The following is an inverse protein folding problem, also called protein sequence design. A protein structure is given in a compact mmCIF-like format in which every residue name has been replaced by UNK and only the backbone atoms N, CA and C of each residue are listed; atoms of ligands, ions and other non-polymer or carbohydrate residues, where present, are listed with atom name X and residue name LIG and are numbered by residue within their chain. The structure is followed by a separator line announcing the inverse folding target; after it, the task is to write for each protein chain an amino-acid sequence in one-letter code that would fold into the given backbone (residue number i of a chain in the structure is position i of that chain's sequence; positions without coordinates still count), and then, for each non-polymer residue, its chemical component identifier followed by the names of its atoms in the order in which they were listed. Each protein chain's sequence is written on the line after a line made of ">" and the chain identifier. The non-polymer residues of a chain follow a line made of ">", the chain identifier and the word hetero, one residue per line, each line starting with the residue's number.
data_IF_359465256754
#
_entry.id   IF_359465256754
#
_cell.length_a   1.000
_cell.length_b   1.000
_cell.length_c   1.000
_cell.angle_alpha   90.00
_cell.angle_beta   90.00
_cell.angle_gamma   90.00
#
_symmetry.space_group_name_H-M   'P 1'
#
loop_
_entity.id
_entity.type
_entity.pdbx_description
1 polymer ?
#
# COMPACT_ATOMS: atom_id res chain seq x y z
N UNK A 1 9.00 -12.26 27.88
CA UNK A 1 8.28 -12.11 26.39
C UNK A 1 6.47 -12.13 26.78
N UNK A 2 5.62 -11.73 27.37
CA UNK A 2 4.53 -12.14 27.25
C UNK A 2 3.76 -12.21 26.05
N UNK A 3 3.49 -13.38 25.92
CA UNK A 3 2.68 -13.88 24.80
C UNK A 3 1.47 -13.23 24.63
N UNK A 4 1.60 -12.32 23.63
CA UNK A 4 0.01 -11.81 23.25
C UNK A 4 -0.93 -12.36 22.73
N UNK A 5 -2.20 -12.13 23.07
CA UNK A 5 -3.45 -13.23 22.98
C UNK A 5 -3.48 -13.75 21.48
N UNK A 6 -4.11 -14.69 21.53
CA UNK A 6 -3.83 -15.25 19.90
C UNK A 6 -5.42 -15.20 19.67
N UNK A 7 -6.23 -14.45 19.07
CA UNK A 7 -7.04 -13.83 18.55
C UNK A 7 -7.48 -14.03 17.05
N UNK A 8 -8.58 -15.28 16.96
CA UNK A 8 -8.97 -15.45 15.16
C UNK A 8 -9.76 -14.12 14.94
N UNK A 9 -9.32 -13.00 13.94
CA UNK A 9 -10.33 -11.86 13.64
C UNK A 9 -11.13 -12.54 12.69
N UNK A 10 -12.44 -11.71 12.63
CA UNK A 10 -13.41 -12.11 11.73
C UNK A 10 -13.48 -10.71 10.41
N UNK A 11 -13.36 -11.03 9.26
CA UNK A 11 -13.20 -9.83 8.29
C UNK A 11 -14.89 -8.95 8.35
N UNK A 12 -14.47 -7.81 8.60
CA UNK A 12 -16.11 -6.73 8.21
C UNK A 12 -16.12 -6.32 7.06
N UNK A 13 -17.10 -6.06 6.46
CA UNK A 13 -17.75 -6.12 5.01
C UNK A 13 -16.61 -4.99 4.57
N UNK A 14 -16.73 -3.82 4.89
CA UNK A 14 -15.74 -2.91 4.44
C UNK A 14 -13.99 -3.73 4.86
N UNK A 15 -13.52 -4.24 5.56
CA UNK A 15 -12.29 -4.76 5.24
C UNK A 15 -12.18 -6.25 3.90
N UNK A 16 -13.02 -6.39 3.35
CA UNK A 16 -13.19 -7.56 2.76
C UNK A 16 -13.33 -6.31 1.23
N UNK A 17 -13.79 -5.56 1.41
CA UNK A 17 -13.93 -4.10 0.00
C UNK A 17 -12.26 -3.56 0.31
N UNK A 18 -11.82 -3.48 1.16
CA UNK A 18 -10.69 -3.01 0.98
C UNK A 18 -9.37 -3.47 0.49
N UNK A 19 -9.65 -5.28 0.42
CA UNK A 19 -9.00 -6.53 -0.28
C UNK A 19 -9.17 -6.65 -1.28
N UNK A 20 -10.32 -6.50 -1.71
CA UNK A 20 -11.00 -6.90 -3.11
C UNK A 20 -10.79 -5.52 -4.24
N UNK A 21 -10.57 -3.88 -3.55
CA UNK A 21 -9.79 -3.08 -4.43
C UNK A 21 -8.74 -3.29 -4.41
N UNK A 22 -7.83 -3.90 -3.45
CA UNK A 22 -6.26 -3.99 -3.55
C UNK A 22 -6.26 -4.96 -4.60
N UNK A 23 -6.78 -6.28 -4.61
CA UNK A 23 -6.61 -7.09 -5.90
C UNK A 23 -7.10 -6.55 -7.22
N UNK A 24 -7.84 -5.54 -7.57
CA UNK A 24 -8.16 -4.80 -8.63
C UNK A 24 -7.08 -4.26 -8.81
N UNK A 25 -6.81 -3.08 -8.03
CA UNK A 25 -5.77 -2.25 -8.24
C UNK A 25 -4.12 -3.53 -8.55
N UNK A 26 -3.99 -4.53 -7.88
CA UNK A 26 -2.75 -5.27 -7.99
C UNK A 26 -2.79 -5.83 -10.19
N UNK A 27 -4.25 -5.94 -10.45
CA UNK A 27 -4.45 -6.59 -11.68
C UNK A 27 -3.83 -5.42 -12.44
N UNK A 28 -4.53 -4.09 -12.39
CA UNK A 28 -4.57 -2.78 -13.73
C UNK A 28 -2.89 -2.59 -13.65
N UNK A 29 -2.19 -2.92 -12.39
CA UNK A 29 -0.93 -2.62 -12.11
C UNK A 29 0.23 -3.64 -13.51
N UNK A 30 -0.57 -5.10 -13.29
CA UNK A 30 -0.05 -6.47 -14.40
C UNK A 30 -0.63 -5.90 -15.68
N UNK A 31 -1.71 -5.57 -15.60
CA UNK A 31 -2.53 -5.41 -16.84
C UNK A 31 -1.98 -4.02 -18.03
N UNK A 32 -1.94 -3.09 -17.38
CA UNK A 32 -1.43 -1.90 -18.43
C UNK A 32 -0.61 -2.25 -19.33
N UNK A 33 0.80 -2.61 -18.22
CA UNK A 33 2.57 -2.97 -19.25
C UNK A 33 1.99 -3.84 -20.07
N UNK A 34 1.02 -4.98 -19.92
CA UNK A 34 1.41 -6.25 -20.32
C UNK A 34 0.40 -5.65 -22.07
N UNK A 35 -0.03 -5.00 -21.83
CA UNK A 35 -1.25 -4.35 -22.92
C UNK A 35 -0.77 -3.38 -23.65
N UNK A 36 0.21 -2.28 -23.53
CA UNK A 36 1.22 -1.30 -24.57
C UNK A 36 2.38 -1.65 -24.21
N UNK A 37 3.05 -2.98 -23.90
CA UNK A 37 4.70 -3.20 -23.85
C UNK A 37 5.19 -3.38 -25.47
N UNK A 38 4.66 -3.64 -26.24
CA UNK A 38 4.89 -3.62 -27.97
C UNK A 38 5.32 -2.05 -28.43
N UNK A 39 4.10 -1.19 -27.66
CA UNK A 39 4.02 0.26 -28.05
C UNK A 39 5.03 1.29 -27.30
N UNK A 40 5.54 0.84 -26.31
CA UNK A 40 6.10 1.62 -26.04
C UNK A 40 8.09 1.43 -26.65
N UNK A 41 8.81 2.64 -26.61
CA UNK A 41 9.74 2.71 -27.35
C UNK A 41 10.46 2.16 -25.84
N UNK A 42 11.68 1.74 -26.84
CA UNK A 42 13.05 0.49 -26.11
C UNK A 42 13.74 1.88 -24.96
N UNK A 43 13.35 3.06 -24.50
CA UNK A 43 13.95 3.51 -23.00
C UNK A 43 12.81 4.32 -22.80
N UNK A 44 12.43 4.50 -21.22
CA UNK A 44 11.52 5.26 -20.86
C UNK A 44 11.90 5.51 -19.38
N UNK A 45 10.91 6.47 -18.69
CA UNK A 45 11.80 7.07 -17.66
C UNK A 45 11.33 5.80 -16.67
N UNK A 46 12.67 5.48 -15.72
CA UNK A 46 12.74 4.86 -14.39
C UNK A 46 12.85 5.60 -13.27
N UNK A 47 13.14 6.63 -13.19
CA UNK A 47 13.08 7.35 -11.78
C UNK A 47 12.91 9.15 -12.18
N UNK A 48 11.80 9.57 -10.88
CA UNK A 48 11.87 10.44 -11.14
C UNK A 48 12.12 11.42 -9.73
N UNK A 49 12.27 12.36 -10.04
CA UNK A 49 12.98 13.33 -8.93
C UNK A 49 11.85 13.62 -7.83
N UNK A 50 12.22 14.77 -6.84
CA UNK A 50 10.92 15.12 -6.12
C UNK A 50 10.07 15.92 -6.46
N UNK A 51 10.45 16.58 -7.74
CA UNK A 51 9.13 17.63 -8.48
C UNK A 51 8.64 16.56 -9.47
N UNK A 52 8.89 15.11 -9.27
CA UNK A 52 7.96 14.10 -10.32
C UNK A 52 8.52 13.83 -11.77
N UNK A 53 9.77 14.97 -11.93
CA UNK A 53 9.93 15.23 -13.43
C UNK A 53 10.84 14.06 -13.62
N UNK A 54 10.86 13.25 -14.62
CA UNK A 54 12.08 12.18 -15.41
C UNK A 54 13.77 12.47 -14.95
N UNK A 55 14.39 11.99 -14.24
CA UNK A 55 15.76 12.42 -14.26
C UNK A 55 16.78 11.20 -14.29
N UNK A 56 16.03 9.96 -14.69
CA UNK A 56 16.68 8.96 -15.00
C UNK A 56 16.12 7.81 -16.14
N UNK A 57 16.44 7.42 -17.20
CA UNK A 57 15.78 6.65 -18.06
C UNK A 57 16.52 5.09 -17.97
N UNK A 58 15.96 4.15 -18.79
CA UNK A 58 16.37 2.88 -18.69
C UNK A 58 15.49 1.76 -19.86
N UNK A 59 15.24 0.71 -20.02
CA UNK A 59 14.83 -0.20 -20.63
C UNK A 59 13.55 -0.29 -20.47
N UNK A 60 12.49 -0.21 -21.24
CA UNK A 60 11.21 -0.55 -21.11
C UNK A 60 10.82 -1.91 -20.49
N UNK A 61 11.78 -2.85 -20.28
CA UNK A 61 11.53 -4.21 -19.49
C UNK A 61 11.18 -3.84 -18.06
N UNK A 62 12.03 -2.33 -17.40
CA UNK A 62 12.03 -2.15 -15.99
C UNK A 62 10.70 -1.92 -15.66
N UNK A 63 9.41 -1.48 -17.00
CA UNK A 63 8.48 -1.21 -16.26
C UNK A 63 8.00 -2.30 -15.24
N UNK A 64 7.97 -3.77 -15.52
CA UNK A 64 7.83 -5.14 -14.81
C UNK A 64 8.28 -4.90 -13.71
N UNK A 65 9.40 -4.22 -13.07
CA UNK A 65 9.77 -4.11 -11.71
C UNK A 65 8.57 -3.66 -10.66
N UNK A 66 8.32 -2.64 -11.09
CA UNK A 66 6.82 -2.13 -10.47
C UNK A 66 5.74 -3.42 -9.90
N UNK A 67 5.14 -4.34 -11.14
CA UNK A 67 3.93 -5.59 -10.84
C UNK A 67 4.94 -6.54 -10.07
N UNK A 68 5.96 -7.02 -10.41
CA UNK A 68 6.91 -7.51 -9.33
C UNK A 68 7.01 -7.19 -7.88
N UNK A 69 7.27 -6.35 -7.63
CA UNK A 69 7.31 -6.01 -6.02
C UNK A 69 6.21 -5.45 -5.41
N UNK A 70 5.03 -4.88 -6.20
CA UNK A 70 3.39 -4.93 -5.90
C UNK A 70 2.79 -6.17 -5.82
N UNK A 71 3.12 -7.24 -5.92
CA UNK A 71 2.59 -8.62 -5.70
C UNK A 71 3.49 -9.16 -4.47
N UNK A 72 5.14 -9.14 -4.23
CA UNK A 72 5.47 -9.40 -3.26
C UNK A 72 5.39 -8.59 -2.09
N UNK A 73 4.84 -7.49 -2.04
CA UNK A 73 4.24 -6.67 -1.00
C UNK A 73 2.83 -7.00 -0.61
N UNK A 74 2.18 -7.07 -1.62
CA UNK A 74 0.50 -7.53 -1.37
C UNK A 74 0.84 -8.65 -1.22
N UNK A 75 1.54 -9.83 -1.09
CA UNK A 75 1.56 -11.07 -0.52
C UNK A 75 1.97 -11.12 1.37
N UNK A 76 3.51 -10.14 1.49
CA UNK A 76 3.77 -9.89 2.69
C UNK A 76 2.81 -9.37 3.61
N UNK A 77 2.43 -8.49 3.05
CA UNK A 77 1.23 -7.34 4.12
C UNK A 77 0.04 -8.36 4.17
N UNK A 78 -0.50 -9.18 3.16
CA UNK A 78 -1.42 -10.18 3.58
C UNK A 78 -1.25 -11.45 4.43
N UNK A 79 0.31 -11.82 4.65
CA UNK A 79 0.15 -12.99 5.16
C UNK A 79 0.77 -12.25 6.76
N UNK A 80 1.12 -10.83 7.31
CA UNK A 80 1.77 -10.28 7.96
C UNK A 80 0.15 -9.85 8.84
N UNK A 81 -0.66 -10.18 8.25
CA UNK A 81 -2.16 -9.37 8.73
C UNK A 81 -2.93 -10.68 9.40
N UNK A 82 -2.45 -12.06 8.65
CA UNK A 82 -2.70 -13.09 9.72
C UNK A 82 -2.38 -13.48 11.00
N UNK A 83 -1.27 -12.72 11.67
CA UNK A 83 -0.15 -13.54 13.00
C UNK A 83 -0.61 -11.26 13.56
N UNK A 84 -1.63 -10.72 14.19
CA UNK A 84 -1.43 -9.35 14.60
C UNK A 84 -1.23 -9.61 15.72
N UNK A 85 -0.96 -10.91 16.48
CA UNK A 85 -0.20 -10.46 18.08
C UNK A 85 1.57 -10.64 17.57
N UNK A 86 2.05 -10.68 16.40
CA UNK A 86 3.35 -9.99 16.35
C UNK A 86 3.75 -8.65 15.74
N UNK A 87 2.67 -7.77 16.03
CA UNK A 87 2.77 -6.38 15.43
C UNK A 87 3.27 -5.60 16.98
N UNK A 88 3.99 -4.67 16.50
CA UNK A 88 4.28 -3.79 17.40
C UNK A 88 3.55 -2.53 17.59
N UNK A 89 2.77 -2.36 19.29
CA UNK A 89 1.60 -1.91 19.78
C UNK A 89 2.13 -0.75 20.69
N UNK A 90 1.52 0.70 21.15
CA UNK A 90 2.02 1.69 21.14
C UNK A 90 1.42 1.16 22.49
N UNK A 91 0.28 0.73 22.69
CA UNK A 91 -0.40 0.01 23.98
C UNK A 91 -0.22 -1.38 24.33
N UNK A 92 0.08 -1.60 26.00
CA UNK A 92 0.01 -3.00 26.34
C UNK A 92 -1.11 -3.56 25.47
N UNK A 93 -0.60 -4.47 25.16
CA UNK A 93 -1.92 -5.58 24.73
C UNK A 93 -2.74 -6.82 26.18
N UNK A 94 -3.64 -6.44 26.26
CA UNK A 94 -3.99 -7.35 27.10
C UNK A 94 -5.52 -8.36 26.92
N UNK A 95 -5.95 -9.17 27.47
CA UNK A 95 -7.12 -10.11 26.92
C UNK A 95 -8.36 -9.00 26.53
N UNK A 96 -8.61 -7.78 27.34
CA UNK A 96 -9.63 -7.06 27.50
C UNK A 96 -10.09 -6.23 25.97
N UNK A 97 -8.35 -5.73 25.36
CA UNK A 97 -7.93 -4.91 24.50
C UNK A 97 -7.68 -5.72 23.09
N UNK A 98 -7.19 -6.87 22.95
CA UNK A 98 -6.43 -7.21 22.36
C UNK A 98 -7.22 -8.04 21.10
N UNK A 99 -8.76 -7.80 20.86
CA UNK A 99 -9.82 -7.38 19.90
C UNK A 99 -9.76 -6.27 19.23
N UNK A 100 -9.69 -5.23 20.06
CA UNK A 100 -10.28 -3.81 19.31
C UNK A 100 -8.36 -3.66 18.82
N UNK A 101 -7.16 -3.70 19.36
CA UNK A 101 -6.04 -3.64 18.67
C UNK A 101 -5.85 -4.08 17.64
N UNK A 102 -6.05 -5.33 17.56
CA UNK A 102 -5.78 -6.14 16.60
C UNK A 102 -6.34 -6.10 15.11
N UNK A 103 -7.99 -5.70 15.30
CA UNK A 103 -9.00 -4.96 14.78
C UNK A 103 -8.28 -3.60 13.93
N UNK A 104 -8.19 -2.71 14.65
CA UNK A 104 -7.66 -1.52 14.33
C UNK A 104 -6.01 -1.13 13.22
N UNK A 105 -5.04 -2.33 13.75
CA UNK A 105 -4.05 -2.43 13.36
C UNK A 105 -4.15 -3.60 11.79
N UNK A 106 -4.55 -4.40 11.98
CA UNK A 106 -4.86 -5.24 10.84
C UNK A 106 -5.23 -4.12 9.77
N UNK A 107 -6.64 -3.53 9.78
CA UNK A 107 -7.51 -3.11 9.13
C UNK A 107 -6.14 -1.31 8.91
N UNK A 108 -5.42 -0.64 9.57
CA UNK A 108 -4.39 0.08 9.09
C UNK A 108 -3.39 -0.61 7.80
N UNK A 109 -2.88 -1.95 8.19
CA UNK A 109 -2.27 -2.86 7.25
C UNK A 109 -2.87 -3.04 5.96
N UNK A 110 -3.92 -3.14 6.05
CA UNK A 110 -4.86 -3.15 4.93
C UNK A 110 -4.94 -2.21 3.71
N UNK A 111 -5.20 -1.06 4.33
CA UNK A 111 -4.88 0.53 4.08
C UNK A 111 -3.72 0.95 3.51
N UNK A 112 -3.00 0.26 4.27
CA UNK A 112 -1.21 0.92 3.48
C UNK A 112 -1.29 -0.49 2.54
N UNK A 113 -1.57 -1.50 2.96
CA UNK A 113 -1.13 -2.47 1.46
C UNK A 113 -2.22 -1.73 0.28
N UNK A 114 -3.26 -0.72 0.15
CA UNK A 114 -4.11 -0.03 -1.21
C UNK A 114 -3.40 0.83 -1.36
N UNK A 115 -2.57 1.29 -0.21
CA UNK A 115 -2.12 2.94 -0.68
C UNK A 115 -0.53 2.87 -1.64
N UNK A 116 0.14 1.76 -0.86
CA UNK A 116 0.66 1.58 -1.94
C UNK A 116 1.06 0.88 -3.10
N UNK A 117 0.29 0.27 -3.69
CA UNK A 117 -0.44 -0.32 -4.94
C UNK A 117 -0.82 0.70 -5.52
N UNK A 118 -1.58 1.93 -5.29
CA UNK A 118 -2.09 2.79 -5.77
C UNK A 118 -1.00 3.60 -6.26
N UNK A 119 0.13 3.93 -5.35
CA UNK A 119 1.16 4.76 -5.94
C UNK A 119 1.70 4.59 -6.63
N UNK A 120 1.93 2.86 -7.02
CA UNK A 120 2.79 1.60 -7.97
C UNK A 120 2.06 2.00 -9.34
N UNK A 121 0.33 2.05 -9.36
CA UNK A 121 -0.77 2.21 -10.21
C UNK A 121 0.04 3.30 -11.01
N UNK A 122 0.09 4.67 -9.90
CA UNK A 122 0.41 5.66 -10.55
C UNK A 122 1.66 6.20 -11.28
N UNK A 123 2.75 5.72 -10.70
CA UNK A 123 3.85 5.88 -11.10
C UNK A 123 3.73 4.49 -12.46
N UNK A 124 3.22 3.58 -12.61
CA UNK A 124 3.19 2.91 -14.04
C UNK A 124 2.68 3.01 -14.67
N UNK A 125 1.04 3.70 -14.47
CA UNK A 125 0.69 5.16 -15.37
C UNK A 125 1.26 6.10 -16.19
N UNK A 126 1.68 6.59 -15.49
CA UNK A 126 2.72 7.68 -15.79
C UNK A 126 4.00 7.67 -16.73
N UNK A 127 4.22 6.42 -16.26
CA UNK A 127 5.98 6.02 -17.29
C UNK A 127 4.99 5.80 -18.63
N UNK A 128 3.94 4.88 -18.48
CA UNK A 128 3.54 5.13 -20.03
C UNK A 128 2.98 5.73 -20.64
N UNK A 129 2.41 6.77 -20.10
CA UNK A 129 1.92 7.98 -20.54
C UNK A 129 2.74 8.91 -21.05
N UNK A 130 3.86 8.82 -20.90
CA UNK A 130 4.92 9.75 -21.68
C UNK A 130 5.22 11.37 -20.97
N UNK A 131 4.34 11.50 -20.37
CA UNK A 131 4.22 12.70 -20.21
C UNK A 131 5.39 13.68 -19.80
N UNK A 132 5.67 14.77 -20.46
CA UNK A 132 6.41 15.61 -19.98
C UNK A 132 6.84 16.22 -18.85
N UNK A 133 5.77 16.29 -18.01
CA UNK A 133 5.40 16.64 -17.01
C UNK A 133 5.37 15.77 -15.66
N UNK A 134 5.72 14.14 -15.94
CA UNK A 134 6.47 13.41 -15.41
C UNK A 134 5.22 13.07 -14.97
N UNK A 135 5.14 12.67 -13.32
CA UNK A 135 4.74 12.39 -11.82
C UNK A 135 3.51 13.69 -11.87
N UNK A 136 3.78 14.80 -12.00
CA UNK A 136 3.43 15.93 -11.74
C UNK A 136 3.38 16.58 -10.14
N UNK A 137 3.59 17.75 -9.99
CA UNK A 137 3.98 18.58 -8.54
C UNK A 137 3.04 17.92 -7.56
N UNK A 138 1.90 17.86 -7.68
CA UNK A 138 0.54 17.10 -6.88
C UNK A 138 1.16 15.20 -6.46
N UNK A 139 2.00 14.93 -7.11
CA UNK A 139 1.90 13.59 -6.50
C UNK A 139 2.41 13.26 -5.39
N UNK A 140 3.93 13.97 -4.94
CA UNK A 140 4.42 13.97 -4.03
C UNK A 140 2.97 14.70 -2.38
N UNK A 141 2.42 15.59 -2.67
CA UNK A 141 1.22 16.03 -1.83
C UNK A 141 0.80 14.48 -1.46
N UNK A 142 0.29 13.88 -2.64
CA UNK A 142 -1.01 12.95 -2.75
C UNK A 142 -0.29 11.76 -1.87
N UNK A 143 1.03 11.08 -2.07
CA UNK A 143 1.74 10.49 -1.80
C UNK A 143 1.93 10.41 0.26
N UNK A 144 2.05 11.57 0.58
CA UNK A 144 2.33 12.11 2.32
C UNK A 144 0.52 12.07 2.49
N UNK A 145 -0.61 12.40 1.78
CA UNK A 145 -1.93 12.35 1.95
C UNK A 145 -2.27 11.02 2.46
N UNK A 146 -1.81 10.30 1.44
CA UNK A 146 -2.37 8.81 1.08
C UNK A 146 -1.22 7.99 2.67
N UNK A 147 -0.38 8.56 2.54
CA UNK A 147 0.11 7.30 3.70
C UNK A 147 0.19 7.88 5.22
N UNK A 148 0.10 9.69 5.09
CA UNK A 148 0.26 9.71 6.50
C UNK A 148 -1.41 10.29 7.04
N UNK A 149 -2.35 10.16 6.09
CA UNK A 149 -3.80 10.41 6.99
C UNK A 149 -4.42 8.84 7.74
N UNK A 150 -3.88 8.15 7.21
CA UNK A 150 -3.99 6.50 7.63
C UNK A 150 -3.50 6.42 8.99
N UNK A 151 -1.73 6.85 9.03
CA UNK A 151 -1.28 6.46 10.32
C UNK A 151 -2.04 7.76 11.35
N UNK A 152 -1.96 8.84 11.21
CA UNK A 152 -2.55 9.71 11.70
C UNK A 152 -4.25 9.24 12.55
N UNK A 153 -5.01 8.84 11.82
CA UNK A 153 -6.76 8.03 12.40
C UNK A 153 -5.95 7.22 13.04
N UNK A 154 -5.46 5.96 12.55
CA UNK A 154 -4.80 4.99 13.45
C UNK A 154 -4.06 5.34 14.76
N UNK A 155 -3.23 6.01 14.82
CA UNK A 155 -2.43 6.29 15.63
C UNK A 155 -3.70 6.83 17.37
N UNK A 156 -4.32 8.01 16.58
CA UNK A 156 -5.60 8.83 17.77
C UNK A 156 -6.57 7.48 18.08
N UNK A 157 -7.16 6.49 17.38
CA UNK A 157 -8.02 5.52 17.53
C UNK A 157 -7.01 4.20 18.23
N UNK A 158 -6.04 3.91 18.19
CA UNK A 158 -5.28 3.25 19.34
C UNK A 158 -4.81 3.57 20.42
N UNK A 159 -4.70 4.68 20.72
CA UNK A 159 -4.33 5.08 22.15
C UNK A 159 -5.42 5.86 22.52
N UNK A 160 -6.93 5.99 22.23
CA UNK A 160 -8.17 6.77 22.47
C UNK A 160 -8.17 5.18 23.95
N UNK A 161 -8.04 5.75 25.11
CA UNK A 161 -8.32 4.60 26.19
C UNK A 161 -10.39 4.30 25.66
N UNK A 162 -10.31 3.15 26.15
CA UNK A 162 -11.79 2.50 25.75
C UNK A 162 -12.63 2.65 27.34
N UNK A 163 -13.22 3.78 27.28
CA UNK A 163 -14.50 4.46 27.97
C UNK A 163 -14.93 3.11 28.43
N UNK A 164 -14.87 2.76 29.69
CA UNK A 164 -15.31 1.44 30.75
C UNK A 164 -17.31 2.34 31.11
#
# INVERSE_FOLDING_TARGET
>A
MKNQPKIKLNLTNKDKTVEIIAILVLLLIWLLPLMVYEELPNEIAIHFNAQGIPDNYGHKSTLFILPVVSSLLFILLTVLNKYPHTFNYPTVITEENAERQYMLSTRFMRFLKLAILIVFLVIVYKTIEMDPEGLGVFFMPFVLLITFVPIIIYLVKVMEKNKS
#
